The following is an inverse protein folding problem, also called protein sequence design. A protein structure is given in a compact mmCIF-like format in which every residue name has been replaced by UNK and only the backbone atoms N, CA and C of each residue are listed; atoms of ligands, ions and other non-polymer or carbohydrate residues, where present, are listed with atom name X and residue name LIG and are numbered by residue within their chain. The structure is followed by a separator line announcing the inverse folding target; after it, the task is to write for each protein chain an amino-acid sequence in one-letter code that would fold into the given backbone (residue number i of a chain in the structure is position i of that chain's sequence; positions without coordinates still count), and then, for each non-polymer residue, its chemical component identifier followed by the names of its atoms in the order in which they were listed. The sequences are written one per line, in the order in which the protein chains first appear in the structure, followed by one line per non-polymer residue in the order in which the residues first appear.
data_IF_730458929429
#
_entry.id   IF_730458929429
#
_cell.length_a   1.000
_cell.length_b   1.000
_cell.length_c   1.000
_cell.angle_alpha   90.00
_cell.angle_beta   90.00
_cell.angle_gamma   90.00
#
_symmetry.space_group_name_H-M   'P 1'
#
loop_
_entity.id
_entity.type
_entity.pdbx_description
1 polymer ?
#
# COMPACT_ATOMS: atom_id res chain seq x y z
N UNK A 1 -16.29 25.69 12.51
CA UNK A 1 -16.30 24.42 11.79
C UNK A 1 -15.26 23.46 11.49
N UNK A 2 -13.54 23.54 11.72
CA UNK A 2 -13.17 22.68 11.44
C UNK A 2 -12.59 21.72 12.59
N UNK A 3 -12.39 22.05 13.46
CA UNK A 3 -12.25 21.09 14.62
C UNK A 3 -12.99 19.71 14.88
N UNK A 4 -13.97 20.21 14.15
CA UNK A 4 -14.99 18.55 14.50
C UNK A 4 -13.86 17.77 13.20
N UNK A 5 -13.86 18.35 12.06
CA UNK A 5 -13.58 17.26 11.14
C UNK A 5 -12.29 16.46 11.30
N UNK A 6 -11.17 17.50 11.79
CA UNK A 6 -9.75 16.77 12.48
C UNK A 6 -9.73 15.77 13.77
N UNK A 7 -10.70 15.67 15.02
CA UNK A 7 -11.01 14.62 15.54
C UNK A 7 -11.41 13.48 14.91
N UNK A 8 -12.45 13.59 13.74
CA UNK A 8 -12.81 12.46 13.45
C UNK A 8 -11.89 11.58 12.29
N UNK A 9 -11.15 12.42 11.86
CA UNK A 9 -9.41 12.19 11.52
C UNK A 9 -9.09 11.27 12.20
N UNK A 10 -8.47 11.89 13.49
CA UNK A 10 -7.89 11.36 14.56
C UNK A 10 -8.38 9.96 15.22
N UNK A 11 -9.53 9.99 15.26
CA UNK A 11 -10.52 8.66 15.69
C UNK A 11 -10.66 7.77 14.48
N UNK A 12 -10.37 7.84 13.48
CA UNK A 12 -10.07 6.91 12.50
C UNK A 12 -8.34 6.49 12.47
N UNK A 13 -7.42 7.02 12.35
CA UNK A 13 -6.21 6.48 13.22
C UNK A 13 -5.91 5.93 14.30
N UNK A 14 -7.07 5.89 15.60
CA UNK A 14 -6.47 5.24 16.60
C UNK A 14 -7.92 4.14 16.57
N UNK A 15 -8.06 3.62 15.05
CA UNK A 15 -9.20 2.13 15.11
C UNK A 15 -7.75 1.42 14.49
N UNK A 16 -6.32 1.97 13.94
CA UNK A 16 -5.15 0.98 12.64
C UNK A 16 -5.52 1.43 11.79
N UNK A 17 -6.48 1.22 11.70
CA UNK A 17 -6.58 1.26 9.72
C UNK A 17 -6.21 2.96 9.45
N UNK A 18 -4.77 2.75 8.98
CA UNK A 18 -4.43 4.76 8.79
C UNK A 18 -5.30 4.30 7.19
N UNK A 19 -5.52 5.25 6.49
CA UNK A 19 -6.32 5.61 4.98
C UNK A 19 -5.48 4.68 4.03
N UNK A 20 -5.91 3.49 3.21
CA UNK A 20 -4.97 3.35 2.10
C UNK A 20 -4.51 4.60 1.04
N UNK A 21 -3.20 4.40 1.07
CA UNK A 21 -2.17 5.30 0.67
C UNK A 21 -2.33 4.99 -1.11
N UNK A 22 -2.39 6.08 -1.90
CA UNK A 22 -1.82 5.91 -3.28
C UNK A 22 -0.73 6.12 -3.91
N UNK A 23 0.15 5.43 -4.41
CA UNK A 23 1.62 5.75 -5.03
C UNK A 23 1.35 5.22 -6.78
N UNK A 24 3.34 5.70 -7.08
CA UNK A 24 3.58 5.06 -8.05
C UNK A 24 4.31 4.43 -8.35
N UNK A 25 4.51 2.82 -9.04
CA UNK A 25 5.73 1.90 -8.94
C UNK A 25 6.53 2.38 -9.71
N UNK A 26 7.91 2.57 -8.67
CA UNK A 26 9.20 3.00 -8.82
C UNK A 26 10.05 1.61 -8.85
N UNK A 27 10.01 0.32 -8.44
CA UNK A 27 10.44 -0.56 -8.72
C UNK A 27 9.48 -1.74 -8.48
N UNK A 28 10.51 -3.11 -8.69
CA UNK A 28 9.47 -4.51 -9.04
C UNK A 28 10.33 -5.45 -8.78
N UNK A 29 10.49 -6.55 -7.87
CA UNK A 29 11.09 -7.73 -7.84
C UNK A 29 10.35 -9.17 -7.61
N UNK A 30 10.35 -9.47 -9.16
CA UNK A 30 9.70 -10.81 -9.37
C UNK A 30 9.92 -11.79 -8.22
N UNK A 31 11.47 -11.95 -7.76
CA UNK A 31 11.35 -13.37 -7.08
C UNK A 31 11.04 -13.17 -5.54
N UNK A 32 10.80 -11.80 -4.94
CA UNK A 32 10.41 -11.89 -3.87
C UNK A 32 8.86 -11.69 -3.84
N UNK A 33 8.51 -11.15 -5.20
CA UNK A 33 6.49 -10.61 -5.08
C UNK A 33 6.79 -9.24 -4.52
N UNK A 34 7.25 -8.51 -4.76
CA UNK A 34 7.80 -7.35 -4.02
C UNK A 34 8.06 -5.83 -4.75
N UNK A 35 7.59 -4.76 -4.26
CA UNK A 35 7.52 -3.69 -5.20
C UNK A 35 8.16 -2.20 -4.09
N UNK A 36 8.39 -1.67 -5.09
CA UNK A 36 8.88 -0.31 -4.20
C UNK A 36 7.72 1.07 -4.99
N UNK A 37 7.26 1.58 -4.09
CA UNK A 37 6.41 2.43 -4.31
C UNK A 37 6.56 4.45 -4.35
N UNK A 38 6.20 5.30 -4.81
CA UNK A 38 6.57 6.64 -4.58
C UNK A 38 5.05 6.78 -4.23
N UNK A 39 5.00 6.81 -2.69
CA UNK A 39 3.31 7.54 -1.99
C UNK A 39 3.28 8.69 -2.58
N UNK A 40 2.11 9.35 -3.17
CA UNK A 40 1.26 10.64 -3.03
C UNK A 40 1.02 11.00 -1.86
N UNK A 41 0.71 12.57 -1.84
CA UNK A 41 1.64 13.50 -2.82
C UNK A 41 3.13 13.42 -2.29
N UNK A 42 3.37 13.07 -1.65
CA UNK A 42 4.91 13.63 -1.09
C UNK A 42 5.77 13.01 -1.42
N UNK A 43 5.70 12.20 -2.49
CA UNK A 43 6.81 11.28 -3.55
C UNK A 43 7.67 11.03 -2.63
N UNK A 44 7.40 9.97 -1.46
CA UNK A 44 8.33 9.45 -0.43
C UNK A 44 8.26 8.33 -1.12
N UNK A 45 9.72 7.16 -1.26
CA UNK A 45 9.69 6.32 -1.76
C UNK A 45 9.58 4.93 -0.14
N UNK A 46 8.97 3.63 -0.68
CA UNK A 46 8.99 3.14 0.19
C UNK A 46 10.05 2.29 0.80
N UNK A 47 9.87 1.09 1.50
CA UNK A 47 10.85 0.04 0.88
C UNK A 47 10.37 -1.06 0.46
N UNK A 48 10.78 -1.99 0.11
CA UNK A 48 10.23 -3.29 -0.34
C UNK A 48 9.09 -3.85 -0.14
N UNK A 49 7.65 -4.01 -0.16
CA UNK A 49 6.60 -3.86 0.47
C UNK A 49 5.93 -5.08 -0.42
N UNK A 50 5.21 -6.34 -0.27
CA UNK A 50 4.65 -7.48 -0.51
C UNK A 50 3.43 -6.82 -1.62
N UNK A 51 3.40 -7.49 -2.70
CA UNK A 51 2.75 -7.59 -3.87
C UNK A 51 1.40 -8.23 -3.56
N UNK A 52 0.03 -7.67 -3.05
CA UNK A 52 -1.01 -8.65 -2.78
C UNK A 52 -1.38 -9.27 -4.63
N UNK A 53 -1.39 -10.61 -3.94
CA UNK A 53 -1.86 -11.81 -5.21
C UNK A 53 -3.47 -11.61 -4.78
N UNK A 54 -4.41 -11.43 -5.97
CA UNK A 54 -5.81 -11.95 -5.97
C UNK A 54 -6.01 -13.37 -5.41
N UNK A 55 -5.57 -14.19 -6.28
CA UNK A 55 -5.99 -15.50 -5.48
C UNK A 55 -4.42 -16.48 -4.81
N UNK A 56 -4.77 -17.46 -3.58
CA UNK A 56 -3.42 -18.01 -3.04
C UNK A 56 -3.82 -18.62 -2.82
N UNK A 57 -3.09 -20.15 -2.68
CA UNK A 57 -3.57 -21.62 -2.82
C UNK A 57 -2.43 -22.40 -2.23
N UNK A 58 -2.53 -23.98 -2.21
CA UNK A 58 -1.61 -24.66 -2.36
C UNK A 58 -0.87 -25.55 -2.95
N UNK A 59 0.19 -24.87 -3.76
CA UNK A 59 0.75 -24.87 -5.20
C UNK A 59 -0.06 -24.27 -6.32
N UNK A 60 -0.85 -23.30 -6.04
CA UNK A 60 -1.38 -22.55 -7.15
C UNK A 60 -1.89 -21.34 -6.64
N UNK A 61 -1.93 -20.47 -7.74
CA UNK A 61 -2.50 -19.07 -7.08
C UNK A 61 -2.44 -18.28 -8.62
N UNK A 62 -3.09 -16.79 -8.31
CA UNK A 62 -3.28 -16.00 -9.69
C UNK A 62 -2.62 -14.89 -9.04
N UNK A 63 -2.04 -14.25 -9.68
CA UNK A 63 -1.11 -13.31 -9.54
C UNK A 63 -1.02 -11.78 -10.66
N UNK A 64 -1.36 -10.96 -11.26
CA UNK A 64 -0.69 -9.99 -12.08
C UNK A 64 0.00 -8.64 -11.58
N UNK A 65 1.35 -8.51 -11.78
CA UNK A 65 2.22 -7.68 -11.53
C UNK A 65 1.81 -6.08 -11.83
N UNK A 66 1.74 -4.90 -11.25
CA UNK A 66 1.58 -3.63 -12.15
C UNK A 66 3.15 -3.85 -12.51
N UNK A 67 3.19 -2.80 -13.77
CA UNK A 67 4.78 -2.01 -14.39
C UNK A 67 4.72 -0.80 -13.58
N UNK A 68 6.69 -0.75 -13.92
CA UNK A 68 7.25 0.20 -13.49
C UNK A 68 6.02 1.89 -13.68
N UNK A 69 5.40 2.41 -13.06
CA UNK A 69 4.91 4.18 -13.33
C UNK A 69 3.54 3.30 -13.37
N UNK A 70 2.84 2.36 -12.92
CA UNK A 70 1.50 2.21 -12.73
C UNK A 70 0.93 2.46 -11.27
N UNK A 71 -0.25 3.09 -11.16
CA UNK A 71 -0.27 3.65 -9.84
C UNK A 71 -1.44 2.44 -8.94
N UNK A 72 -0.74 2.59 -7.82
CA UNK A 72 -1.47 1.22 -6.98
C UNK A 72 -1.94 1.59 -5.66
N UNK A 73 -2.88 1.19 -4.79
CA UNK A 73 -3.45 1.39 -3.72
C UNK A 73 -2.04 0.68 -2.37
N UNK A 74 -2.06 1.19 -1.61
CA UNK A 74 -1.11 1.09 -0.60
C UNK A 74 -1.94 0.89 0.79
N UNK A 75 -2.29 -0.58 1.71
CA UNK A 75 -3.38 -0.50 2.53
C UNK A 75 -1.52 -0.49 3.44
N UNK A 76 -2.22 0.13 4.42
CA UNK A 76 -0.95 -0.05 5.78
C UNK A 76 -1.60 -0.56 7.05
N UNK A 77 -1.31 -1.61 7.73
CA UNK A 77 -1.27 -2.50 8.95
C UNK A 77 -0.59 -1.85 10.19
N UNK A 78 -1.63 -1.40 11.16
CA UNK A 78 -0.30 -1.45 12.62
C UNK A 78 0.38 0.14 12.66
N UNK A 79 0.50 1.12 11.34
CA UNK A 79 0.60 2.71 11.50
C UNK A 79 2.60 2.24 11.16
N UNK A 80 2.78 1.00 10.75
CA UNK A 80 4.59 1.22 10.16
C UNK A 80 4.77 1.11 8.71
N UNK A 81 5.28 2.06 8.47
CA UNK A 81 5.05 2.74 6.61
C UNK A 81 6.19 1.70 6.48
N UNK A 82 6.73 0.50 6.66
CA UNK A 82 7.44 -0.37 6.28
C UNK A 82 6.26 -1.83 6.45
N UNK A 83 5.31 -1.62 7.11
CA UNK A 83 4.36 -2.75 6.82
C UNK A 83 3.23 -2.43 5.85
N UNK A 84 3.53 -2.27 5.29
CA UNK A 84 2.44 -1.83 3.85
C UNK A 84 2.25 -2.97 2.86
N UNK A 85 1.15 -3.25 2.39
CA UNK A 85 0.94 -3.74 0.77
C UNK A 85 0.67 -3.52 -0.26
N UNK A 86 0.94 -3.67 -0.79
CA UNK A 86 0.45 -3.22 -2.53
C UNK A 86 -0.16 -4.11 -3.17
N UNK A 87 -1.74 -3.25 -3.54
CA UNK A 87 -2.43 -4.10 -4.25
C UNK A 87 -3.15 -3.29 -5.25
N UNK A 88 -4.25 -3.79 -6.27
CA UNK A 88 -4.78 -3.78 -7.12
C UNK A 88 -6.38 -2.34 -6.36
N UNK A 89 -6.49 -1.22 -7.23
CA UNK A 89 -7.18 -0.68 -7.53
C UNK A 89 -8.59 -1.86 -7.32
#
# INVERSE_FOLDING_TARGET
MFLSNQVRQAAQSLNGDEPARRGIVSGYDPNAYAVKVLLQPDSNETGWIPLEAVWVGNGWGMFAPPSLGDDVEISFREGSASAGMAGGR
#
